data_IF_270741078648
#
_entry.id   IF_270741078648
#
_cell.length_a   1.000
_cell.length_b   1.000
_cell.length_c   1.000
_cell.angle_alpha   90.00
_cell.angle_beta   90.00
_cell.angle_gamma   90.00
#
_symmetry.space_group_name_H-M   'P 1'
#
loop_
_entity.id
_entity.type
_entity.pdbx_description
1 polymer ?
#
# COMPACT_ATOMS: atom_id res chain seq x y z
N UNK A 1 25.95 42.14 -9.31
CA UNK A 1 24.58 42.58 -10.62
C UNK A 1 24.00 41.47 -9.51
N UNK A 2 22.57 41.89 -8.98
CA UNK A 2 22.05 40.79 -8.30
C UNK A 2 21.01 40.57 -8.99
N UNK A 3 20.90 39.07 -8.63
CA UNK A 3 19.86 37.95 -9.33
C UNK A 3 18.65 38.14 -8.43
N UNK A 4 17.45 38.85 -8.96
CA UNK A 4 16.52 38.21 -7.97
C UNK A 4 15.03 37.12 -7.07
N UNK A 5 15.45 36.89 -6.11
CA UNK A 5 14.61 35.90 -5.80
C UNK A 5 13.14 35.83 -6.29
N UNK A 6 12.54 34.89 -6.74
CA UNK A 6 11.35 34.81 -7.51
C UNK A 6 10.34 33.87 -6.03
N UNK A 7 10.58 34.49 -4.95
CA UNK A 7 9.29 33.93 -4.20
C UNK A 7 7.75 33.85 -5.01
N UNK A 8 7.38 32.17 -5.56
CA UNK A 8 6.12 32.15 -5.81
C UNK A 8 5.39 31.60 -4.86
N UNK A 9 4.91 32.22 -3.88
CA UNK A 9 3.85 32.07 -3.07
C UNK A 9 2.32 31.51 -3.57
N UNK A 10 1.87 29.91 -3.58
CA UNK A 10 0.32 29.70 -4.20
C UNK A 10 0.13 29.00 -3.10
N UNK A 11 -0.86 29.61 -2.36
CA UNK A 11 -1.37 29.73 -1.24
C UNK A 11 -3.00 29.27 -2.17
N UNK A 12 -3.35 27.73 -2.42
CA UNK A 12 -3.99 27.33 -2.94
C UNK A 12 -5.25 26.68 -1.62
N UNK A 13 -6.26 27.03 -1.08
CA UNK A 13 -6.96 27.36 0.10
C UNK A 13 -8.22 26.68 -1.10
N UNK A 14 -8.58 25.59 -0.70
CA UNK A 14 -9.89 24.92 -1.35
C UNK A 14 -10.57 24.42 -0.10
N UNK A 15 -11.53 24.99 0.28
CA UNK A 15 -12.41 24.69 1.50
C UNK A 15 -13.76 24.36 0.78
N UNK A 16 -13.66 23.02 0.28
CA UNK A 16 -15.53 22.02 0.07
C UNK A 16 -15.98 21.00 0.74
N UNK A 17 -16.97 21.80 1.75
CA UNK A 17 -18.24 21.48 2.68
C UNK A 17 -18.60 19.90 2.19
N UNK A 18 -19.18 19.15 3.11
CA UNK A 18 -20.20 18.42 3.95
C UNK A 18 -20.38 17.23 2.11
N UNK A 19 -20.99 16.20 2.92
CA UNK A 19 -22.07 15.40 3.07
C UNK A 19 -22.67 14.27 3.88
N UNK A 20 -23.07 14.32 5.18
CA UNK A 20 -24.03 13.73 5.94
C UNK A 20 -24.89 12.54 5.17
N UNK A 21 -24.51 11.01 4.88
CA UNK A 21 -26.15 10.44 4.88
C UNK A 21 -25.82 9.34 5.75
N UNK A 22 -26.65 10.01 6.66
CA UNK A 22 -27.17 8.72 7.66
C UNK A 22 -28.32 7.87 7.12
N UNK A 23 -27.90 6.67 7.23
CA UNK A 23 -28.86 5.32 7.05
C UNK A 23 -28.79 3.92 8.26
N UNK A 24 -29.73 4.39 8.81
CA UNK A 24 -29.81 3.83 10.60
C UNK A 24 -30.68 2.04 10.41
N UNK A 25 -30.56 1.81 11.54
CA UNK A 25 -30.64 0.00 11.30
C UNK A 25 -32.07 -0.34 11.23
N UNK A 26 -32.51 -1.38 10.60
CA UNK A 26 -33.44 -2.19 11.13
C UNK A 26 -33.10 -3.42 11.36
N UNK A 27 -33.45 -3.56 12.84
CA UNK A 27 -33.26 -4.23 13.77
C UNK A 27 -35.08 -5.45 13.84
N UNK A 28 -35.28 -6.79 12.95
CA UNK A 28 -36.55 -7.72 13.14
C UNK A 28 -35.65 -8.90 14.15
N UNK A 29 -36.65 -8.34 15.24
CA UNK A 29 -37.04 -9.60 16.04
C UNK A 29 -38.24 -10.45 15.67
N UNK A 30 -37.66 -11.63 15.46
CA UNK A 30 -38.96 -12.88 15.05
C UNK A 30 -39.08 -13.97 16.50
N UNK A 31 -39.73 -13.96 16.49
CA UNK A 31 -40.27 -15.02 18.34
C UNK A 31 -40.30 -16.58 17.78
N UNK A 32 -39.68 -17.55 19.08
CA UNK A 32 -39.96 -18.45 19.79
C UNK A 32 -41.01 -19.36 19.32
N UNK A 33 -40.65 -20.05 18.78
CA UNK A 33 -41.68 -21.58 19.75
C UNK A 33 -41.07 -22.80 19.66
N UNK A 34 -41.24 -23.38 21.12
CA UNK A 34 -40.74 -24.47 21.31
C UNK A 34 -41.77 -25.91 20.73
N UNK A 35 -41.22 -26.72 20.75
CA UNK A 35 -41.71 -28.17 20.26
C UNK A 35 -40.38 -28.80 21.07
N UNK A 36 -40.42 -30.10 21.54
CA UNK A 36 -39.89 -31.06 22.23
C UNK A 36 -39.98 -31.93 21.12
N UNK A 37 -39.34 -33.00 20.90
CA UNK A 37 -39.41 -33.96 20.04
C UNK A 37 -38.08 -34.98 20.24
N UNK A 38 -38.23 -35.83 20.56
CA UNK A 38 -36.60 -37.05 21.04
C UNK A 38 -37.01 -37.59 19.84
N UNK A 39 -35.82 -37.82 18.93
CA UNK A 39 -34.90 -38.91 17.79
C UNK A 39 -33.86 -38.94 17.82
N UNK A 40 -33.10 -39.99 18.08
CA UNK A 40 -31.67 -40.38 17.55
C UNK A 40 -32.01 -40.65 16.28
N UNK A 41 -30.87 -39.69 15.43
CA UNK A 41 -30.38 -40.26 14.34
C UNK A 41 -28.96 -39.83 13.71
N UNK A 42 -27.36 -40.43 13.74
CA UNK A 42 -26.14 -39.88 13.57
C UNK A 42 -27.06 -39.69 12.24
N UNK A 43 -26.67 -38.24 11.90
CA UNK A 43 -26.26 -38.02 10.25
C UNK A 43 -24.65 -37.77 10.26
N UNK A 44 -24.01 -37.95 10.23
CA UNK A 44 -22.74 -37.42 10.06
C UNK A 44 -22.71 -36.92 8.69
N UNK A 45 -22.55 -35.53 9.05
CA UNK A 45 -22.78 -34.34 8.39
C UNK A 45 -20.96 -34.31 8.03
N UNK A 46 -20.40 -34.67 7.14
CA UNK A 46 -19.17 -34.56 6.63
C UNK A 46 -19.63 -32.84 6.29
N UNK A 47 -18.67 -32.23 7.37
CA UNK A 47 -18.12 -30.64 6.94
C UNK A 47 -17.04 -30.61 6.40
N UNK A 48 -17.43 -30.52 4.39
CA UNK A 48 -17.16 -30.31 3.49
C UNK A 48 -15.69 -29.15 4.44
N UNK A 49 -14.48 -29.25 4.93
CA UNK A 49 -14.11 -28.01 5.27
C UNK A 49 -13.69 -27.68 3.84
N UNK A 50 -14.12 -26.43 3.12
CA UNK A 50 -13.57 -25.45 2.63
C UNK A 50 -12.06 -24.76 2.93
N UNK A 51 -11.19 -25.63 2.35
CA UNK A 51 -10.10 -25.09 2.56
C UNK A 51 -9.63 -23.94 1.97
N UNK A 52 -9.95 -22.80 2.61
CA UNK A 52 -9.72 -21.46 1.74
C UNK A 52 -8.82 -21.42 2.14
N UNK A 53 -7.82 -21.46 0.93
CA UNK A 53 -5.85 -21.38 0.49
C UNK A 53 -6.35 -19.58 1.26
N UNK A 54 -5.93 -19.50 2.72
CA UNK A 54 -5.32 -18.14 3.25
C UNK A 54 -3.96 -17.52 2.26
N UNK A 55 -4.35 -16.32 1.66
CA UNK A 55 -3.27 -15.98 1.01
C UNK A 55 -2.03 -15.84 1.89
N UNK A 56 -0.91 -16.08 1.35
CA UNK A 56 0.22 -16.08 1.62
C UNK A 56 1.27 -15.13 0.98
N UNK A 57 1.44 -14.20 1.86
CA UNK A 57 1.81 -12.27 1.64
C UNK A 57 3.56 -12.94 0.93
N UNK A 58 4.12 -13.27 1.87
CA UNK A 58 5.58 -14.09 2.05
C UNK A 58 6.15 -14.28 0.33
N UNK A 59 4.95 -15.17 0.29
CA UNK A 59 5.30 -16.19 -0.93
C UNK A 59 4.74 -14.72 -2.65
N UNK A 60 4.40 -14.27 -2.41
CA UNK A 60 4.34 -13.03 -3.33
C UNK A 60 4.86 -12.15 -3.67
N UNK A 61 5.14 -11.44 -2.42
CA UNK A 61 5.76 -10.04 -2.19
C UNK A 61 6.98 -10.42 -1.45
N UNK A 62 7.41 -10.87 -0.67
CA UNK A 62 9.25 -11.30 -0.15
C UNK A 62 10.38 -10.74 -1.45
N UNK A 63 11.19 -10.23 -1.25
CA UNK A 63 12.28 -10.09 -2.01
C UNK A 63 12.21 -8.43 -2.32
N UNK A 64 13.14 -8.39 -3.30
CA UNK A 64 13.24 -6.71 -3.63
C UNK A 64 12.32 -5.95 -4.54
N UNK A 65 11.82 -5.16 -4.21
CA UNK A 65 11.38 -4.29 -5.28
C UNK A 65 11.99 -2.83 -5.55
N UNK A 66 12.00 -2.10 -7.08
CA UNK A 66 12.96 -1.60 -7.51
C UNK A 66 11.62 0.08 -7.70
N UNK A 67 11.81 1.05 -7.01
CA UNK A 67 10.76 1.93 -6.87
C UNK A 67 11.45 3.42 -8.06
N UNK A 68 10.65 3.56 -9.50
CA UNK A 68 10.79 4.51 -10.15
C UNK A 68 10.16 5.50 -10.23
N UNK A 69 9.71 6.88 -11.02
CA UNK A 69 8.97 7.41 -11.23
C UNK A 69 9.13 7.77 -12.74
N UNK A 70 8.33 8.11 -13.17
CA UNK A 70 8.18 8.23 -15.05
C UNK A 70 8.45 9.95 -15.50
N UNK A 71 8.99 9.90 -15.92
CA UNK A 71 9.79 11.19 -16.48
C UNK A 71 8.89 11.32 -17.80
N UNK A 72 8.58 12.52 -18.17
CA UNK A 72 7.59 13.30 -19.02
C UNK A 72 8.37 14.28 -19.31
N UNK A 73 8.93 14.21 -20.96
CA UNK A 73 8.91 15.29 -21.16
C UNK A 73 10.01 15.98 -21.30
N UNK A 74 10.66 16.15 -20.15
CA UNK A 74 12.16 16.70 -19.19
C UNK A 74 13.14 16.14 -19.38
N UNK A 75 14.23 16.14 -18.64
CA UNK A 75 15.24 15.67 -18.08
C UNK A 75 15.49 16.22 -16.81
N UNK A 76 15.13 14.90 -16.00
CA UNK A 76 15.29 15.00 -14.64
C UNK A 76 16.27 14.07 -13.58
N UNK A 77 17.07 14.68 -12.98
CA UNK A 77 18.36 13.73 -12.74
C UNK A 77 19.36 13.08 -13.71
N UNK A 78 19.41 13.45 -14.53
CA UNK A 78 20.00 12.89 -15.99
C UNK A 78 19.76 12.25 -16.51
N UNK A 79 18.12 11.62 -16.68
CA UNK A 79 17.69 11.23 -17.29
C UNK A 79 16.76 11.62 -18.19
N UNK A 80 16.74 11.32 -19.40
CA UNK A 80 15.96 12.46 -20.72
C UNK A 80 14.58 11.47 -20.89
N UNK A 81 13.41 11.37 -20.36
CA UNK A 81 12.33 10.86 -20.71
C UNK A 81 12.43 9.35 -19.99
N UNK A 82 11.39 8.68 -19.96
CA UNK A 82 11.05 7.27 -19.66
C UNK A 82 11.30 7.15 -17.68
N UNK A 83 11.81 6.15 -17.19
CA UNK A 83 11.49 6.23 -15.80
C UNK A 83 13.08 6.29 -15.38
N UNK A 84 12.83 7.07 -13.89
CA UNK A 84 13.79 7.49 -13.19
C UNK A 84 13.68 6.02 -11.91
N UNK A 85 14.94 5.06 -11.88
CA UNK A 85 14.71 4.92 -10.17
C UNK A 85 15.71 5.01 -9.40
N UNK A 86 14.64 4.97 -7.86
CA UNK A 86 15.01 6.04 -6.85
C UNK A 86 15.12 5.24 -5.63
N UNK A 87 14.64 4.27 -5.37
CA UNK A 87 14.58 3.77 -4.11
C UNK A 87 14.52 2.33 -4.12
N UNK A 88 15.34 1.33 -3.23
CA UNK A 88 14.58 -0.23 -3.19
C UNK A 88 13.65 -0.44 -1.87
N UNK A 89 12.74 -1.12 -1.63
CA UNK A 89 11.93 -1.52 -0.91
C UNK A 89 12.52 -3.15 -0.97
N UNK A 90 12.64 -3.59 0.50
CA UNK A 90 13.03 -4.69 0.92
C UNK A 90 12.23 -5.55 1.72
N UNK A 91 11.57 -6.44 1.30
CA UNK A 91 10.64 -7.07 1.73
C UNK A 91 11.05 -8.82 2.22
N UNK A 92 11.29 -8.97 3.31
CA UNK A 92 12.28 -10.24 4.00
C UNK A 92 10.66 -10.77 4.82
N UNK A 93 11.42 -12.55 4.34
CA UNK A 93 10.68 -13.27 4.51
C UNK A 93 9.84 -13.39 6.38
N UNK A 94 11.01 -12.58 7.60
CA UNK A 94 10.64 -12.99 8.49
C UNK A 94 9.31 -11.14 8.46
N UNK A 95 9.03 -11.17 7.80
CA UNK A 95 8.34 -9.83 8.08
C UNK A 95 8.88 -8.31 8.49
N UNK A 96 9.90 -8.58 8.33
CA UNK A 96 10.84 -6.90 8.35
C UNK A 96 11.05 -6.29 6.69
N UNK A 97 11.62 -4.99 6.75
CA UNK A 97 11.50 -4.25 5.60
C UNK A 97 12.45 -3.48 5.65
N UNK A 98 13.00 -3.22 4.75
CA UNK A 98 14.04 -1.93 4.51
C UNK A 98 13.92 -1.39 3.27
N UNK A 99 13.85 0.27 2.99
CA UNK A 99 13.50 1.00 2.43
C UNK A 99 15.02 1.87 2.64
N UNK A 100 15.57 1.65 1.21
CA UNK A 100 16.84 1.91 0.68
C UNK A 100 17.02 3.03 -0.55
N UNK A 101 17.62 4.34 -0.58
CA UNK A 101 17.47 4.80 -1.67
C UNK A 101 18.74 4.48 -2.64
N UNK A 102 18.78 4.87 -3.45
CA UNK A 102 19.71 4.79 -4.61
C UNK A 102 20.73 5.81 -4.57
N UNK A 103 21.98 5.37 -4.94
CA UNK A 103 23.11 6.04 -4.63
C UNK A 103 22.86 7.82 -5.01
N UNK A 104 22.50 7.77 -6.33
CA UNK A 104 22.02 9.21 -6.79
C UNK A 104 20.93 9.97 -6.04
N UNK A 105 20.25 9.17 -5.04
CA UNK A 105 18.71 9.77 -4.40
C UNK A 105 19.74 9.41 -3.12
N UNK A 106 20.24 9.69 -2.20
CA UNK A 106 20.43 9.36 -1.35
C UNK A 106 19.89 10.29 0.03
N UNK A 107 19.32 11.33 -0.52
CA UNK A 107 18.46 12.15 0.23
C UNK A 107 16.78 11.54 0.32
N UNK A 108 16.58 10.80 -0.03
CA UNK A 108 15.54 10.12 0.11
C UNK A 108 15.58 9.79 1.03
N UNK A 109 14.11 9.02 1.88
CA UNK A 109 13.50 8.15 2.90
C UNK A 109 14.88 6.68 2.86
N UNK A 110 15.44 6.77 4.21
CA UNK A 110 16.11 5.40 4.87
C UNK A 110 15.57 5.21 5.88
N UNK A 111 14.72 4.28 6.01
CA UNK A 111 14.39 3.42 7.11
C UNK A 111 14.12 1.77 7.58
N UNK A 112 13.91 1.37 8.29
CA UNK A 112 13.76 -0.27 8.48
C UNK A 112 12.44 -0.34 9.31
N UNK A 113 11.96 -1.77 9.31
CA UNK A 113 10.59 -1.48 9.54
C UNK A 113 9.65 -3.21 9.59
N UNK A 114 8.42 -3.56 9.55
CA UNK A 114 7.73 -4.42 9.41
C UNK A 114 7.08 -4.45 8.29
N UNK A 115 6.70 -5.53 7.54
CA UNK A 115 5.43 -5.44 6.60
C UNK A 115 4.28 -6.22 6.51
N UNK A 116 3.03 -6.04 5.87
CA UNK A 116 2.38 -6.70 5.78
C UNK A 116 1.61 -6.98 4.62
N UNK A 117 0.61 -7.92 3.79
CA UNK A 117 0.41 -8.19 2.88
C UNK A 117 -0.86 -8.78 3.00
N UNK A 118 -1.88 -8.32 1.88
CA UNK A 118 -3.09 -8.46 1.49
C UNK A 118 -3.04 -9.15 -0.29
N UNK A 119 -4.36 -9.81 -1.00
CA UNK A 119 -3.46 -9.71 -2.09
C UNK A 119 -4.05 -8.12 -2.90
N UNK A 120 -4.65 -7.34 -2.27
CA UNK A 120 -4.70 -5.87 -2.78
C UNK A 120 -3.59 -5.18 -1.97
N UNK A 121 -3.10 -4.73 -1.13
CA UNK A 121 -2.18 -4.06 -0.39
C UNK A 121 -0.89 -4.90 -0.09
N UNK A 122 -0.20 -3.80 0.35
CA UNK A 122 1.06 -3.92 0.92
C UNK A 122 1.40 -3.15 2.00
N UNK A 123 1.46 -2.84 3.18
CA UNK A 123 1.99 -2.24 4.45
C UNK A 123 2.90 -1.95 4.80
N UNK A 124 3.71 -1.10 4.54
CA UNK A 124 5.38 -0.93 5.87
C UNK A 124 4.76 0.23 6.73
N UNK A 125 4.87 -0.65 7.73
CA UNK A 125 5.31 0.08 9.74
C UNK A 125 6.54 0.27 9.62
N UNK A 126 7.05 1.56 9.75
CA UNK A 126 8.53 1.49 9.48
C UNK A 126 9.44 2.35 11.03
N UNK A 127 9.94 2.51 11.26
CA UNK A 127 10.70 2.49 12.92
C UNK A 127 10.43 3.92 13.57
N UNK A 128 10.28 4.56 12.75
CA UNK A 128 9.75 6.27 12.92
C UNK A 128 8.38 6.65 13.25
N UNK A 129 7.59 5.58 13.06
CA UNK A 129 6.06 5.10 13.31
C UNK A 129 5.47 6.04 11.97
N UNK A 130 5.91 5.86 10.81
CA UNK A 130 5.39 6.17 9.70
C UNK A 130 5.07 4.82 9.21
N UNK A 131 3.58 5.07 8.93
CA UNK A 131 3.00 3.91 7.65
C UNK A 131 2.70 4.03 6.18
N UNK A 132 3.17 3.47 5.66
CA UNK A 132 3.28 3.50 4.23
C UNK A 132 2.19 2.35 3.38
N UNK A 133 1.60 3.06 2.20
CA UNK A 133 0.68 1.96 1.98
C UNK A 133 0.75 2.03 0.35
N UNK A 134 1.27 0.92 -0.03
CA UNK A 134 1.68 0.18 -1.28
C UNK A 134 0.13 -0.85 -1.92
N UNK A 135 0.14 -0.49 -2.75
CA UNK A 135 -1.64 -0.83 -4.17
C UNK A 135 -0.88 -1.82 -4.74
N UNK A 136 -1.46 -3.37 -4.72
CA UNK A 136 -0.54 -4.02 -5.74
C UNK A 136 -1.52 -3.82 -7.21
N UNK A 137 -0.58 -3.10 -8.15
CA UNK A 137 -0.86 -3.69 -9.79
C UNK A 137 -1.40 -4.76 -10.55
N UNK A 138 -0.27 -5.69 -9.91
CA UNK A 138 0.09 -7.33 -10.05
C UNK A 138 1.21 -7.85 -9.55
N UNK A 139 1.06 -9.07 -10.14
CA UNK A 139 2.25 -9.99 -9.79
C UNK A 139 3.85 -8.87 -9.40
N UNK A 140 3.67 -8.10 -10.25
CA UNK A 140 5.39 -7.55 -10.21
C UNK A 140 5.27 -6.20 -10.04
N UNK A 141 4.56 -5.90 -9.78
CA UNK A 141 4.07 -4.01 -9.93
C UNK A 141 3.19 -3.74 -8.28
N UNK A 142 4.03 -2.71 -7.67
CA UNK A 142 3.36 -2.41 -6.77
C UNK A 142 3.42 -0.73 -7.24
N UNK A 143 2.39 -0.10 -6.38
CA UNK A 143 2.46 1.62 -6.50
C UNK A 143 2.26 2.24 -5.35
N UNK A 144 2.90 3.44 -5.35
CA UNK A 144 2.18 4.10 -4.24
C UNK A 144 2.55 5.70 -4.01
N UNK A 145 2.21 6.56 -3.31
CA UNK A 145 2.65 7.82 -3.44
C UNK A 145 3.76 8.20 -2.79
N UNK A 146 4.26 8.82 -4.39
CA UNK A 146 5.97 9.38 -4.11
C UNK A 146 5.84 10.02 -2.97
N UNK A 147 5.34 11.00 -2.34
CA UNK A 147 5.92 11.87 -1.22
C UNK A 147 6.24 11.04 0.02
N UNK A 148 5.27 9.93 0.29
CA UNK A 148 5.83 9.17 1.10
C UNK A 148 6.90 8.32 1.42
N UNK A 149 7.98 8.81 0.02
CA UNK A 149 9.78 8.55 0.58
C UNK A 149 10.17 9.37 0.36
N UNK A 150 9.89 10.59 0.67
CA UNK A 150 10.26 11.71 0.32
C UNK A 150 10.29 12.46 -0.89
N UNK A 151 9.65 12.04 -2.13
CA UNK A 151 10.30 12.71 -3.55
C UNK A 151 8.61 13.10 -3.68
N UNK A 152 9.15 14.94 -3.64
CA UNK A 152 8.39 15.82 -3.80
C UNK A 152 7.77 16.33 -5.08
N UNK A 153 8.42 15.98 -6.05
CA UNK A 153 8.04 16.66 -7.64
C UNK A 153 7.31 15.56 -8.20
N UNK A 154 7.04 14.54 -7.92
CA UNK A 154 6.05 13.34 -8.36
C UNK A 154 4.65 13.26 -7.34
N UNK A 155 4.00 12.49 -7.76
CA UNK A 155 2.54 11.73 -7.15
C UNK A 155 2.55 10.45 -6.95
N UNK A 156 2.81 9.70 -7.91
CA UNK A 156 3.24 8.64 -7.76
C UNK A 156 4.88 7.81 -8.30
N UNK A 157 5.05 6.83 -7.09
CA UNK A 157 5.97 6.46 -7.14
C UNK A 157 5.44 4.30 -7.70
N UNK A 158 6.64 3.92 -8.82
CA UNK A 158 6.17 2.05 -9.27
C UNK A 158 7.25 1.70 -8.78
N UNK A 159 6.60 0.22 -8.07
CA UNK A 159 7.74 -0.85 -7.75
C UNK A 159 7.90 -1.86 -8.86
N UNK A 160 8.63 -2.07 -9.13
CA UNK A 160 8.72 -3.46 -10.19
C UNK A 160 9.87 -4.53 -9.35
N UNK A 161 9.18 -6.26 -9.11
CA UNK A 161 10.24 -6.43 -8.59
C UNK A 161 10.94 -7.07 -9.45
N UNK A 162 12.56 -6.95 -8.10
CA UNK A 162 13.66 -6.94 -9.20
C UNK A 162 14.38 -8.65 -8.51
N UNK A 163 14.16 -9.06 -7.60
CA UNK A 163 14.86 -10.10 -7.28
C UNK A 163 14.49 -10.74 -6.05
#
# INVERSE_FOLDING_TARGET
MSAKEIIMNRNIVMAGLLSVALCAPLAACGSSSSSTGTGSTASSSSSAATTSSSFDANKFYAGQWRGSVEITGQTVYGTAGGNEQMLDVILNDDGTCEVKPLEAHADLLTDTGTWEGTESDVTLTLSKGTTIKLTVVDQATLTGNAADFGIADFDTINFDFYG
#
